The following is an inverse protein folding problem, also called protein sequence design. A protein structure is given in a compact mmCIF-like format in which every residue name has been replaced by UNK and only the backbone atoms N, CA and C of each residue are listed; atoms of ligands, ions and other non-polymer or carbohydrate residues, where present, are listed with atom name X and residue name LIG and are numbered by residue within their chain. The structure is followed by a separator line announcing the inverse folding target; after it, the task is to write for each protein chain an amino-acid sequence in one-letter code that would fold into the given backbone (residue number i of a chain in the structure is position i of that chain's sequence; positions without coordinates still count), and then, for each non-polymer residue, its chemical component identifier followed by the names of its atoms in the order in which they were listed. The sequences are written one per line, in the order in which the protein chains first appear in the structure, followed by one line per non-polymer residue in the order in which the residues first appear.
data_IF_206982385846
#
_entry.id   IF_206982385846
#
_cell.length_a   1.000
_cell.length_b   1.000
_cell.length_c   1.000
_cell.angle_alpha   90.00
_cell.angle_beta   90.00
_cell.angle_gamma   90.00
#
_symmetry.space_group_name_H-M   'P 1'
#
loop_
_entity.id
_entity.type
_entity.pdbx_description
1 polymer ?
#
# COMPACT_ATOMS: atom_id res chain seq x y z
N UNK A 1 -9.55 51.97 0.03
CA UNK A 1 -9.77 50.89 -1.13
C UNK A 1 -8.81 49.50 -1.13
N UNK A 2 -7.53 50.08 -0.74
CA UNK A 2 -6.11 49.05 -0.38
C UNK A 2 -6.85 47.76 0.51
N UNK A 3 -7.18 48.38 1.91
CA UNK A 3 -7.51 47.42 2.80
C UNK A 3 -8.24 46.50 2.67
N UNK A 4 -9.42 46.34 1.27
CA UNK A 4 -10.72 45.41 1.35
C UNK A 4 -9.95 44.46 0.62
N UNK A 5 -8.92 45.36 -0.79
CA UNK A 5 -8.17 43.99 -1.38
C UNK A 5 -7.15 43.12 -0.46
N UNK A 6 -6.66 43.23 0.26
CA UNK A 6 -6.26 42.50 1.42
C UNK A 6 -6.82 41.47 2.35
N UNK A 7 -8.25 41.64 2.81
CA UNK A 7 -9.31 40.92 3.89
C UNK A 7 -9.64 40.06 2.52
N UNK A 8 -10.00 40.12 1.25
CA UNK A 8 -10.64 39.49 0.28
C UNK A 8 -9.35 38.27 -0.32
N UNK A 9 -8.19 38.77 -0.61
CA UNK A 9 -6.84 37.90 -1.00
C UNK A 9 -6.71 37.00 0.25
N UNK A 10 -7.17 37.26 1.40
CA UNK A 10 -6.59 36.49 3.01
C UNK A 10 -7.71 35.06 2.74
N UNK A 11 -9.11 35.54 2.46
CA UNK A 11 -10.59 34.98 2.63
C UNK A 11 -10.13 33.85 1.36
N UNK A 12 -9.73 34.40 -0.03
CA UNK A 12 -9.47 33.38 -0.93
C UNK A 12 -8.46 32.38 -0.45
N UNK A 13 -7.27 32.71 0.14
CA UNK A 13 -6.14 31.54 0.45
C UNK A 13 -6.92 30.78 1.03
N UNK A 14 -7.45 31.35 2.50
CA UNK A 14 -8.30 30.24 3.11
C UNK A 14 -9.14 29.08 2.90
N UNK A 15 -10.35 29.75 1.81
CA UNK A 15 -10.89 28.78 0.96
C UNK A 15 -9.86 27.62 0.12
N UNK A 16 -8.86 27.74 -0.72
CA UNK A 16 -8.32 27.18 -1.33
C UNK A 16 -6.92 25.78 -0.13
N UNK A 17 -7.53 26.23 1.22
CA UNK A 17 -6.47 25.18 2.19
C UNK A 17 -7.33 24.18 2.58
N UNK A 18 -8.69 24.24 2.34
CA UNK A 18 -9.75 22.80 2.76
C UNK A 18 -9.69 21.81 1.62
N UNK A 19 -9.20 22.11 0.36
CA UNK A 19 -9.49 21.03 -0.06
C UNK A 19 -7.88 19.84 -0.42
N UNK A 20 -7.21 20.41 0.04
CA UNK A 20 -6.34 19.72 0.61
C UNK A 20 -6.23 18.56 1.71
N UNK A 21 -7.55 18.33 2.11
CA UNK A 21 -7.32 17.70 3.41
C UNK A 21 -7.80 15.84 3.19
N UNK A 22 -7.61 15.65 1.48
CA UNK A 22 -7.95 14.14 1.71
C UNK A 22 -6.49 13.65 1.17
N UNK A 23 -6.43 13.39 2.40
CA UNK A 23 -5.42 12.08 2.85
C UNK A 23 -6.05 10.64 2.10
N UNK A 24 -5.12 9.94 1.43
CA UNK A 24 -5.50 8.64 0.87
C UNK A 24 -4.84 8.03 2.11
N UNK A 25 -5.81 8.26 3.18
CA UNK A 25 -6.19 6.73 4.14
C UNK A 25 -6.47 5.55 3.38
N UNK A 26 -5.99 4.97 2.54
CA UNK A 26 -6.11 3.35 1.52
C UNK A 26 -6.11 2.87 3.57
N UNK A 27 -6.66 2.73 4.25
CA UNK A 27 -7.23 2.05 5.22
C UNK A 27 -8.08 0.74 4.11
N UNK A 28 -6.83 -0.43 3.93
CA UNK A 28 -7.59 -1.78 3.24
C UNK A 28 -8.87 -1.74 3.61
N UNK A 29 -9.41 -2.07 2.81
CA UNK A 29 -10.95 -2.69 3.25
C UNK A 29 -11.02 -3.73 3.54
N UNK A 30 -11.57 -4.46 4.47
CA UNK A 30 -11.50 -5.76 5.33
C UNK A 30 -10.99 -6.36 4.44
N UNK A 31 -9.54 -6.52 3.93
CA UNK A 31 -8.95 -7.04 2.80
C UNK A 31 -9.14 -9.05 3.15
N UNK A 32 -9.30 -10.12 2.35
CA UNK A 32 -9.30 -11.36 3.12
C UNK A 32 -7.96 -11.65 3.29
N UNK A 33 -6.98 -11.12 3.41
CA UNK A 33 -5.48 -10.67 3.90
C UNK A 33 -6.32 -10.99 5.67
N UNK A 34 -6.93 -10.90 6.47
CA UNK A 34 -7.09 -11.28 7.87
C UNK A 34 -7.59 -12.69 8.25
N UNK A 35 -8.43 -12.84 7.14
CA UNK A 35 -8.73 -14.57 7.72
C UNK A 35 -7.53 -15.50 6.99
N UNK A 36 -6.22 -15.25 6.68
CA UNK A 36 -5.00 -15.70 5.99
C UNK A 36 -3.81 -15.48 6.68
N UNK A 37 -3.79 -14.92 7.94
CA UNK A 37 -2.09 -14.53 8.33
C UNK A 37 -1.73 -13.84 7.77
N UNK A 38 -2.36 -13.05 6.68
CA UNK A 38 -1.33 -12.24 5.66
C UNK A 38 -0.41 -11.49 6.36
N UNK A 39 -0.68 -10.60 7.57
CA UNK A 39 0.30 -9.54 8.03
C UNK A 39 1.28 -10.21 8.96
N UNK A 40 1.48 -11.25 9.74
CA UNK A 40 2.19 -12.02 10.42
C UNK A 40 3.35 -12.52 9.42
N UNK A 41 2.47 -12.97 8.14
CA UNK A 41 3.69 -13.87 6.98
C UNK A 41 4.42 -12.93 6.02
N UNK A 42 3.81 -11.21 5.59
CA UNK A 42 4.00 -10.42 5.41
C UNK A 42 4.77 -9.78 6.19
N UNK A 43 4.95 -9.69 7.28
CA UNK A 43 6.29 -8.75 8.09
C UNK A 43 7.48 -9.52 8.01
N UNK A 44 7.44 -10.86 8.54
CA UNK A 44 8.32 -11.59 8.02
C UNK A 44 9.17 -11.66 6.71
N UNK A 45 8.30 -11.30 6.11
CA UNK A 45 8.96 -11.87 4.16
C UNK A 45 9.47 -10.62 4.24
N UNK A 46 8.80 -9.34 4.52
CA UNK A 46 9.48 -7.88 4.37
C UNK A 46 10.28 -7.29 4.83
N UNK A 47 10.76 -8.46 6.03
CA UNK A 47 11.61 -7.91 6.79
C UNK A 47 12.93 -7.28 7.06
N UNK A 48 14.14 -7.45 5.88
CA UNK A 48 14.70 -7.32 5.65
C UNK A 48 14.61 -6.14 4.03
N UNK A 49 13.17 -5.78 3.94
CA UNK A 49 12.90 -4.86 2.59
C UNK A 49 13.91 -3.19 2.92
N UNK A 50 14.80 -2.96 2.31
CA UNK A 50 14.45 -1.54 2.16
C UNK A 50 13.57 -0.80 1.91
N UNK A 51 12.51 -1.24 1.68
CA UNK A 51 11.47 -0.48 1.21
C UNK A 51 9.91 -0.84 1.89
N UNK A 52 10.02 -1.26 3.54
CA UNK A 52 9.07 -2.04 4.00
C UNK A 52 7.48 -1.43 3.62
N UNK A 53 7.27 -0.59 3.72
CA UNK A 53 5.71 -0.17 3.55
C UNK A 53 5.21 -0.74 2.24
N UNK A 54 6.14 -0.37 1.32
CA UNK A 54 5.85 -0.83 -0.51
C UNK A 54 5.85 -2.44 -0.35
N UNK A 55 6.56 -3.18 0.43
CA UNK A 55 6.63 -4.71 0.52
C UNK A 55 5.39 -4.91 1.16
N UNK A 56 5.19 -4.57 2.24
CA UNK A 56 3.69 -5.11 3.10
C UNK A 56 2.54 -5.09 2.38
N UNK A 57 2.61 -3.71 1.79
CA UNK A 57 1.33 -3.78 0.89
C UNK A 57 1.41 -4.38 -0.50
N UNK A 58 2.57 -4.95 -1.32
CA UNK A 58 2.18 -5.43 -2.09
C UNK A 58 2.11 -7.33 -2.00
N UNK A 59 2.96 -7.47 -0.87
CA UNK A 59 2.70 -8.40 -0.31
C UNK A 59 1.29 -8.91 0.19
N UNK A 60 0.41 -8.17 1.34
CA UNK A 60 -0.75 -8.72 1.34
C UNK A 60 -1.68 -8.43 0.51
N UNK A 61 -1.09 -7.97 -0.84
CA UNK A 61 -2.45 -7.73 -2.01
C UNK A 61 -2.17 -9.33 -2.67
N UNK A 62 -0.95 -9.91 -2.65
CA UNK A 62 -0.33 -11.40 -3.18
C UNK A 62 -1.19 -11.79 -2.43
N UNK A 63 -0.88 -12.47 -0.85
CA UNK A 63 -1.48 -13.14 0.06
C UNK A 63 -2.99 -13.63 0.12
N UNK A 64 -3.68 -12.20 0.22
CA UNK A 64 -5.01 -12.09 -0.08
C UNK A 64 -5.53 -12.96 -1.28
N UNK A 65 -4.65 -12.62 -2.64
CA UNK A 65 -4.96 -13.32 -3.67
C UNK A 65 -4.46 -15.07 -3.90
N UNK A 66 -3.76 -15.14 -3.06
CA UNK A 66 -3.74 -16.43 -3.51
C UNK A 66 -3.51 -17.24 -1.53
N UNK A 67 -4.75 -17.17 -1.70
CA UNK A 67 -5.52 -17.51 -0.69
C UNK A 67 -4.40 -17.71 1.29
N UNK A 68 -3.98 -16.87 1.21
CA UNK A 68 -2.58 -17.15 1.91
C UNK A 68 -1.40 -17.58 2.15
N UNK A 69 -0.97 -17.77 0.79
CA UNK A 69 0.27 -18.75 0.49
C UNK A 69 1.16 -17.32 0.35
N UNK A 70 2.20 -17.44 1.69
CA UNK A 70 3.63 -16.20 1.36
C UNK A 70 4.55 -17.06 1.39
N UNK A 71 5.66 -16.93 0.48
CA UNK A 71 7.05 -17.72 0.54
C UNK A 71 7.67 -17.43 1.94
N UNK A 72 8.39 -18.45 2.91
CA UNK A 72 8.92 -18.31 4.11
C UNK A 72 9.96 -16.83 4.02
N UNK A 73 9.72 -15.76 5.21
CA UNK A 73 10.49 -14.73 4.84
C UNK A 73 12.03 -14.88 4.97
N UNK A 74 12.92 -13.99 5.18
CA UNK A 74 13.09 -13.31 4.10
C UNK A 74 13.93 -13.34 2.87
N UNK A 75 14.02 -14.89 2.83
CA UNK A 75 15.05 -15.30 1.50
C UNK A 75 14.43 -16.59 1.05
N UNK A 76 13.64 -17.13 1.52
CA UNK A 76 12.96 -18.25 0.98
C UNK A 76 12.25 -17.86 -0.73
N UNK A 77 12.84 -18.82 -1.77
CA UNK A 77 12.39 -18.86 -2.96
C UNK A 77 11.21 -18.96 -3.18
N UNK A 78 10.09 -17.63 -3.81
CA UNK A 78 9.09 -17.69 -4.60
C UNK A 78 8.36 -18.89 -5.17
N UNK A 79 8.93 -20.03 -5.26
CA UNK A 79 8.55 -21.31 -5.65
C UNK A 79 7.97 -22.03 -4.99
N UNK A 80 7.66 -21.64 -3.59
CA UNK A 80 7.10 -21.65 -2.29
C UNK A 80 5.63 -21.89 -2.79
N UNK A 81 5.41 -20.96 -3.20
CA UNK A 81 4.24 -20.28 -3.31
C UNK A 81 4.12 -20.03 -4.96
N UNK A 82 3.30 -20.98 -6.00
CA UNK A 82 3.27 -20.58 -7.19
C UNK A 82 2.24 -20.23 -7.79
N UNK A 83 1.44 -19.45 -7.42
CA UNK A 83 0.47 -18.22 -7.26
C UNK A 83 1.28 -17.09 -6.93
N UNK A 84 1.92 -17.04 -5.84
CA UNK A 84 2.65 -16.01 -5.22
C UNK A 84 3.85 -15.05 -6.19
N UNK A 85 4.29 -16.36 -6.97
CA UNK A 85 5.39 -16.09 -7.80
C UNK A 85 5.19 -16.11 -9.34
N UNK A 86 3.95 -16.18 -9.48
CA UNK A 86 3.20 -16.25 -10.75
C UNK A 86 2.58 -14.97 -11.18
N UNK A 87 1.88 -14.09 -9.79
CA UNK A 87 1.60 -12.75 -10.23
C UNK A 87 2.17 -11.45 -10.81
N UNK A 88 1.76 -11.37 -11.82
CA UNK A 88 2.32 -10.34 -12.41
C UNK A 88 1.28 -8.86 -12.48
N UNK A 89 2.18 -7.48 -12.96
CA UNK A 89 1.80 -6.55 -12.96
C UNK A 89 1.04 -6.48 -14.26
N UNK A 90 0.49 -5.25 -14.77
CA UNK A 90 -0.42 -5.15 -15.90
C UNK A 90 1.27 -4.42 -17.13
N UNK A 91 2.52 -4.52 -16.53
CA UNK A 91 3.66 -4.16 -17.23
C UNK A 91 4.31 -5.71 -17.53
N UNK A 92 3.72 -6.68 -17.06
CA UNK A 92 4.03 -7.88 -17.19
C UNK A 92 4.98 -8.28 -16.41
N UNK A 93 6.06 -7.85 -15.35
CA UNK A 93 6.79 -7.64 -14.34
C UNK A 93 6.20 -8.35 -12.98
N UNK A 94 6.52 -9.14 -12.26
CA UNK A 94 6.46 -9.69 -10.85
C UNK A 94 6.31 -8.66 -9.96
N UNK A 95 5.00 -8.57 -9.24
CA UNK A 95 3.79 -8.04 -8.72
C UNK A 95 4.67 -8.37 -7.28
N UNK A 96 5.04 -9.11 -6.87
CA UNK A 96 4.91 -10.10 -5.63
C UNK A 96 6.49 -9.65 -5.08
N UNK A 97 6.82 -9.30 -3.95
CA UNK A 97 8.44 -9.17 -2.91
C UNK A 97 8.73 -10.38 -2.66
#
# INVERSE_FOLDING_TARGET
MKLISFAALLLLALLFTSTYAISPTGAPGPSPASKFGCDKKCELRCSRSGWRDRCLKYCGICCGKCNGCVPSGPYANKAQCPCYRDMKNPKGRDKCP
#
